data_IF_851043576274
#
_entry.id   IF_851043576274
#
_cell.length_a   1.000
_cell.length_b   1.000
_cell.length_c   1.000
_cell.angle_alpha   90.00
_cell.angle_beta   90.00
_cell.angle_gamma   90.00
#
_symmetry.space_group_name_H-M   'P 1'
#
loop_
_entity.id
_entity.type
_entity.pdbx_description
1 polymer ?
#
# COMPACT_ATOMS: atom_id res chain seq x y z
N UNK A 1 -5.07 3.00 38.38
CA UNK A 1 -6.33 2.17 38.32
C UNK A 1 -6.85 1.77 37.50
N UNK A 2 -6.10 0.12 36.73
CA UNK A 2 -6.96 -0.50 35.71
C UNK A 2 -8.26 -0.65 35.13
N UNK A 3 -8.61 -0.91 36.32
CA UNK A 3 -10.55 -0.87 36.20
C UNK A 3 -11.41 0.69 35.64
N UNK A 4 -10.74 1.60 36.41
CA UNK A 4 -11.28 3.08 36.22
C UNK A 4 -11.19 3.73 35.19
N UNK A 5 -9.82 2.94 33.91
CA UNK A 5 -9.51 3.54 33.19
C UNK A 5 -10.60 2.48 32.10
N UNK A 6 -10.87 1.36 32.23
CA UNK A 6 -11.89 0.72 31.25
C UNK A 6 -12.99 1.07 31.48
N UNK A 7 -13.72 1.68 32.76
CA UNK A 7 -14.58 2.15 32.46
C UNK A 7 -15.30 3.31 32.12
N UNK A 8 -13.84 4.34 32.03
CA UNK A 8 -14.20 5.08 31.43
C UNK A 8 -13.68 5.27 29.98
N UNK A 9 -13.16 4.15 29.10
CA UNK A 9 -13.37 3.61 27.95
C UNK A 9 -14.76 3.46 27.18
N UNK A 10 -15.05 2.62 28.35
CA UNK A 10 -16.41 1.76 27.66
C UNK A 10 -17.46 3.09 28.04
N UNK A 11 -17.36 3.67 28.77
CA UNK A 11 -18.32 5.04 28.98
C UNK A 11 -18.31 5.60 28.03
N UNK A 12 -17.01 6.54 27.24
CA UNK A 12 -16.61 7.34 26.16
C UNK A 12 -17.24 6.21 24.72
N UNK A 13 -16.78 5.24 24.84
CA UNK A 13 -17.60 4.45 23.44
C UNK A 13 -19.05 4.04 23.56
N UNK A 14 -19.78 4.30 24.80
CA UNK A 14 -21.23 4.28 24.68
C UNK A 14 -21.59 5.39 24.55
N UNK A 15 -20.93 6.77 24.86
CA UNK A 15 -21.78 8.05 24.75
C UNK A 15 -21.42 8.04 23.30
N UNK A 16 -20.26 7.82 22.50
CA UNK A 16 -19.71 8.48 21.18
C UNK A 16 -20.74 6.72 20.00
N UNK A 17 -21.47 6.05 20.27
CA UNK A 17 -22.10 5.13 19.62
C UNK A 17 -23.71 5.76 19.52
N UNK A 18 -24.15 6.51 20.65
CA UNK A 18 -25.01 7.41 20.69
C UNK A 18 -25.13 8.54 19.48
N UNK A 19 -24.24 9.10 18.68
CA UNK A 19 -23.84 9.97 18.06
C UNK A 19 -23.98 9.56 16.44
N UNK A 20 -25.60 9.96 15.76
CA UNK A 20 -25.70 9.59 14.82
C UNK A 20 -25.36 10.11 13.45
N UNK A 21 -24.10 11.08 13.61
CA UNK A 21 -23.28 11.95 13.08
C UNK A 21 -22.22 11.82 13.48
N UNK A 22 -21.24 10.61 13.71
CA UNK A 22 -20.09 10.49 14.01
C UNK A 22 -18.87 10.52 12.76
N UNK A 23 -18.21 11.84 12.32
CA UNK A 23 -17.47 11.60 11.09
C UNK A 23 -16.25 10.71 10.64
N UNK A 24 -15.98 10.42 12.03
CA UNK A 24 -14.93 8.97 12.31
C UNK A 24 -15.21 8.10 13.10
N UNK A 25 -15.13 7.18 12.48
CA UNK A 25 -15.27 5.67 12.67
C UNK A 25 -13.90 4.89 13.17
N UNK A 26 -14.32 4.44 13.97
CA UNK A 26 -12.13 3.39 14.32
C UNK A 26 -13.36 2.00 14.52
N UNK A 27 -12.50 1.37 13.54
CA UNK A 27 -13.07 -0.23 13.76
C UNK A 27 -11.96 -1.02 13.38
N UNK A 28 -12.19 -2.38 13.48
CA UNK A 28 -11.03 -3.63 13.12
C UNK A 28 -11.39 -3.67 11.96
N UNK A 29 -10.64 -4.68 10.80
CA UNK A 29 -10.56 -4.90 9.64
C UNK A 29 -11.97 -5.82 9.28
N UNK A 30 -12.03 -6.55 10.41
CA UNK A 30 -12.67 -7.64 10.30
C UNK A 30 -14.24 -7.51 11.01
N UNK A 31 -14.22 -6.36 11.80
CA UNK A 31 -15.61 -5.76 12.02
C UNK A 31 -16.44 -4.58 10.74
N UNK A 32 -15.74 -4.54 10.21
CA UNK A 32 -16.07 -3.65 8.89
C UNK A 32 -16.53 -4.35 7.63
N UNK A 33 -16.31 -5.20 8.23
CA UNK A 33 -16.77 -6.25 6.57
C UNK A 33 -18.78 -6.17 6.41
N UNK A 34 -18.69 -6.47 5.36
CA UNK A 34 -20.08 -5.55 4.52
C UNK A 34 -20.55 -4.27 4.84
N UNK A 35 -19.72 -3.20 5.38
CA UNK A 35 -19.72 -1.73 5.41
C UNK A 35 -18.41 -1.01 4.16
N UNK A 36 -19.16 0.05 3.90
CA UNK A 36 -18.39 0.68 3.04
C UNK A 36 -18.55 2.24 3.47
N UNK A 37 -17.30 3.10 2.94
CA UNK A 37 -17.09 4.23 3.60
C UNK A 37 -16.39 5.41 2.55
N UNK A 38 -16.32 6.64 2.38
CA UNK A 38 -16.04 7.32 1.31
C UNK A 38 -14.70 7.10 1.60
N UNK A 39 -14.13 7.49 2.75
CA UNK A 39 -12.79 7.46 2.65
C UNK A 39 -12.03 6.72 3.86
N UNK A 40 -11.10 5.91 3.77
CA UNK A 40 -10.31 5.11 3.97
C UNK A 40 -9.14 5.02 4.47
N UNK A 41 -8.60 5.21 6.15
CA UNK A 41 -7.16 5.01 6.67
C UNK A 41 -6.91 3.77 7.53
N UNK A 42 -6.45 3.11 6.83
CA UNK A 42 -5.29 1.65 6.88
C UNK A 42 -4.16 2.22 7.98
N UNK A 43 -4.09 1.37 9.34
CA UNK A 43 -2.90 2.82 9.78
C UNK A 43 -2.24 0.59 10.60
N UNK A 44 -0.94 0.56 10.68
CA UNK A 44 -0.18 0.05 11.20
C UNK A 44 0.06 -1.27 10.35
N UNK A 45 -0.24 -1.04 8.60
CA UNK A 45 -0.07 -1.97 7.80
C UNK A 45 1.63 -2.45 7.67
N UNK A 46 2.12 -2.75 8.84
CA UNK A 46 3.85 -3.46 8.95
C UNK A 46 4.09 -4.99 9.23
N UNK A 47 5.19 -5.44 8.50
CA UNK A 47 5.26 -6.98 9.58
C UNK A 47 5.66 -6.97 10.44
N UNK A 48 5.22 -8.10 10.87
CA UNK A 48 4.87 -8.56 12.42
C UNK A 48 3.58 -7.99 12.64
N UNK A 49 2.90 -7.23 12.04
CA UNK A 49 1.24 -6.98 12.60
C UNK A 49 0.47 -7.03 11.29
N UNK A 50 0.53 -6.84 9.89
CA UNK A 50 -0.18 -7.37 9.15
C UNK A 50 0.74 -7.78 8.23
N UNK A 51 1.06 -8.74 7.57
CA UNK A 51 1.46 -9.95 8.13
C UNK A 51 1.96 -10.24 9.44
N UNK A 52 1.30 -11.12 10.26
CA UNK A 52 2.30 -11.72 11.27
C UNK A 52 3.49 -11.80 11.39
N UNK A 53 4.29 -12.00 12.46
CA UNK A 53 5.57 -12.43 12.43
C UNK A 53 5.44 -14.31 11.83
N UNK A 54 6.17 -15.01 10.56
CA UNK A 54 5.89 -16.16 10.11
C UNK A 54 4.77 -16.63 10.31
N UNK A 55 3.35 -16.48 9.57
CA UNK A 55 2.40 -17.35 9.56
C UNK A 55 2.65 -18.31 8.74
N UNK A 56 2.05 -19.27 9.56
CA UNK A 56 1.77 -20.69 8.30
C UNK A 56 1.56 -20.43 7.15
N UNK A 57 1.78 -21.27 6.09
CA UNK A 57 1.04 -20.57 4.59
C UNK A 57 -0.48 -20.13 4.72
N UNK A 58 -1.02 -20.73 5.26
CA UNK A 58 -2.40 -21.13 5.06
C UNK A 58 -3.24 -19.62 5.83
N UNK A 59 -2.55 -19.25 7.00
CA UNK A 59 -2.11 -17.97 7.75
C UNK A 59 -2.12 -16.65 6.86
N UNK A 60 -1.21 -16.95 6.18
CA UNK A 60 -0.67 -15.52 5.63
C UNK A 60 -1.50 -15.34 4.34
N UNK A 61 -2.24 -16.58 3.77
CA UNK A 61 -3.41 -16.09 2.64
C UNK A 61 -4.57 -15.52 3.39
N UNK A 62 -4.87 -15.99 4.70
CA UNK A 62 -5.71 -15.23 4.78
C UNK A 62 -6.04 -13.90 5.46
N UNK A 63 -4.81 -13.55 5.93
CA UNK A 63 -4.65 -12.09 6.37
C UNK A 63 -4.28 -11.09 5.16
N UNK A 64 -3.69 -11.83 3.55
CA UNK A 64 -3.63 -11.42 2.78
C UNK A 64 -5.14 -10.73 2.14
N UNK A 65 -6.17 -12.05 1.96
CA UNK A 65 -7.66 -11.91 2.32
C UNK A 65 -7.93 -10.47 2.84
N UNK A 66 -7.77 -10.40 4.08
CA UNK A 66 -7.94 -9.60 5.18
C UNK A 66 -7.47 -8.46 4.86
N UNK A 67 -6.43 -8.26 4.35
CA UNK A 67 -5.84 -6.83 3.66
C UNK A 67 -6.58 -6.37 2.91
N UNK A 68 -7.01 -7.33 1.68
CA UNK A 68 -7.84 -6.96 0.67
C UNK A 68 -9.10 -6.40 0.96
N UNK A 69 -9.84 -7.46 2.01
CA UNK A 69 -11.39 -6.65 2.77
C UNK A 69 -11.05 -5.13 3.40
N UNK A 70 -10.08 -4.70 4.12
CA UNK A 70 -9.92 -3.49 4.11
C UNK A 70 -9.59 -2.34 2.83
N UNK A 71 -8.95 -2.79 1.91
CA UNK A 71 -8.81 -1.87 1.24
C UNK A 71 -10.21 -1.70 0.52
N UNK A 72 -10.98 -2.63 -0.01
CA UNK A 72 -12.52 -2.41 -0.80
C UNK A 72 -13.25 -2.09 0.04
N UNK A 73 -13.27 -1.46 1.55
CA UNK A 73 -14.29 -0.86 2.05
C UNK A 73 -13.87 0.62 1.58
N UNK A 74 -12.93 1.04 0.93
CA UNK A 74 -13.03 2.53 0.67
C UNK A 74 -13.93 2.56 -0.88
N UNK A 75 -14.87 3.62 -1.08
CA UNK A 75 -15.48 3.74 -1.98
C UNK A 75 -14.69 4.63 -2.93
N UNK A 76 -14.22 5.87 -2.62
CA UNK A 76 -13.23 7.13 -2.98
C UNK A 76 -11.98 7.21 -2.88
N UNK A 77 -11.35 7.34 -1.70
CA UNK A 77 -10.52 7.36 -0.97
C UNK A 77 -9.88 6.22 -0.12
N UNK A 78 -8.75 5.59 -0.50
CA UNK A 78 -7.67 4.72 0.36
C UNK A 78 -6.19 5.46 0.91
N UNK A 79 -5.89 5.19 2.08
CA UNK A 79 -4.73 5.93 2.79
C UNK A 79 -4.60 4.40 3.26
N UNK A 80 -3.18 4.40 3.08
CA UNK A 80 -2.13 3.37 3.65
C UNK A 80 -1.32 4.14 4.53
N UNK A 81 -1.39 3.57 5.45
CA UNK A 81 0.14 4.32 6.30
C UNK A 81 0.87 3.30 6.86
N UNK A 82 2.23 3.72 6.92
CA UNK A 82 2.98 2.78 7.53
C UNK A 82 4.25 3.37 7.89
N UNK A 83 4.75 3.11 8.73
CA UNK A 83 5.68 4.03 9.73
C UNK A 83 7.44 4.02 8.94
N UNK A 84 7.99 4.90 8.63
CA UNK A 84 8.76 5.03 7.91
C UNK A 84 10.00 4.29 8.21
N UNK A 85 10.57 4.13 9.85
CA UNK A 85 11.58 3.46 10.43
C UNK A 85 11.55 1.53 10.17
N UNK A 86 9.93 1.16 10.66
CA UNK A 86 9.75 -0.41 10.49
C UNK A 86 9.47 -0.66 8.94
N UNK A 87 10.03 -1.65 8.55
CA UNK A 87 9.52 -2.54 7.33
C UNK A 87 7.57 -2.73 7.21
N UNK A 88 7.71 -1.62 6.19
CA UNK A 88 6.36 -1.78 5.75
C UNK A 88 5.62 -3.37 5.15
N UNK A 89 4.47 -3.57 5.31
CA UNK A 89 3.84 -4.90 5.05
C UNK A 89 4.23 -5.47 3.81
N UNK A 90 4.60 -6.61 3.61
CA UNK A 90 4.86 -7.30 2.11
C UNK A 90 2.83 -6.83 1.06
N UNK A 91 1.93 -6.48 1.76
CA UNK A 91 1.23 -6.44 1.33
C UNK A 91 0.61 -4.74 0.71
N UNK A 92 1.13 -3.79 1.45
CA UNK A 92 1.10 -2.63 0.82
C UNK A 92 1.75 -2.33 -0.07
N UNK A 93 3.44 -3.36 0.05
CA UNK A 93 4.30 -2.61 -0.60
C UNK A 93 3.96 -3.37 -2.19
N UNK A 94 3.30 -4.54 -2.10
CA UNK A 94 2.80 -5.02 -3.46
C UNK A 94 2.25 -3.81 -4.01
N UNK A 95 0.66 -3.05 -3.14
CA UNK A 95 0.16 -2.35 -3.40
C UNK A 95 0.75 -0.87 -4.20
N UNK A 96 1.81 -0.45 -3.46
CA UNK A 96 2.21 0.27 -4.12
C UNK A 96 3.28 0.28 -5.43
N UNK A 97 4.04 -0.98 -5.08
CA UNK A 97 4.73 -1.07 -6.28
C UNK A 97 3.45 -1.77 -8.19
N UNK A 98 2.76 -1.79 -7.13
CA UNK A 98 1.62 -1.67 -8.49
C UNK A 98 0.85 -0.34 -9.35
N UNK A 99 0.88 0.52 -8.09
CA UNK A 99 0.31 1.65 -8.46
C UNK A 99 1.36 2.63 -9.05
N UNK A 100 2.94 2.02 -8.59
CA UNK A 100 3.84 2.87 -9.30
C UNK A 100 4.29 2.04 -10.67
N UNK A 101 3.74 1.22 -10.76
CA UNK A 101 3.97 0.39 -12.06
C UNK A 101 2.86 0.99 -13.19
N UNK A 102 1.85 1.73 -13.03
CA UNK A 102 0.47 1.68 -13.39
C UNK A 102 0.53 3.02 -14.98
N UNK A 103 2.05 3.56 -14.38
CA UNK A 103 1.77 4.63 -15.32
C UNK A 103 3.21 4.04 -16.73
N UNK A 104 4.16 3.05 -16.24
CA UNK A 104 4.69 2.28 -17.07
C UNK A 104 4.09 1.08 -17.86
N UNK A 105 4.55 1.14 -19.26
CA UNK A 105 4.17 0.48 -20.26
C UNK A 105 4.99 0.55 -21.45
N UNK A 106 5.54 -0.91 -22.19
CA UNK A 106 6.23 -0.87 -23.26
C UNK A 106 5.66 0.65 -24.56
N UNK A 107 7.13 1.14 -24.49
CA UNK A 107 6.89 3.06 -25.14
C UNK A 107 6.71 3.85 -24.37
N UNK A 108 6.71 4.02 -22.74
CA UNK A 108 6.17 4.77 -22.00
C UNK A 108 7.79 5.36 -22.45
N UNK A 109 8.52 6.63 -21.65
CA UNK A 109 9.73 7.37 -21.91
C UNK A 109 9.42 7.60 -20.18
N UNK A 110 10.99 7.08 -19.96
CA UNK A 110 11.58 7.39 -18.54
C UNK A 110 12.46 7.87 -18.70
N UNK A 111 12.88 8.68 -17.09
CA UNK A 111 13.92 8.99 -16.84
C UNK A 111 14.73 8.72 -15.91
N UNK A 112 15.91 8.53 -16.11
CA UNK A 112 16.30 7.82 -14.90
C UNK A 112 17.67 8.49 -14.66
N UNK A 113 18.11 8.76 -13.00
CA UNK A 113 19.02 9.99 -12.31
C UNK A 113 20.31 9.70 -13.13
N UNK A 114 20.92 8.50 -13.32
CA UNK A 114 22.01 8.30 -13.52
C UNK A 114 22.42 8.56 -15.03
N UNK A 115 21.01 7.52 -16.13
CA UNK A 115 21.39 6.81 -17.47
C UNK A 115 20.39 8.42 -18.04
N UNK A 116 19.97 9.15 -17.54
CA UNK A 116 19.49 9.85 -18.56
C UNK A 116 17.86 9.68 -19.24
N UNK A 117 17.24 10.33 -20.28
CA UNK A 117 16.07 9.80 -20.79
C UNK A 117 16.02 8.35 -21.53
N UNK A 118 15.57 7.44 -21.45
CA UNK A 118 14.94 6.07 -22.50
C UNK A 118 13.74 5.63 -22.81
N UNK A 119 13.61 5.11 -22.83
CA UNK A 119 11.82 4.28 -23.53
C UNK A 119 12.30 2.84 -23.00
N UNK A 120 11.36 2.44 -22.48
CA UNK A 120 10.73 1.03 -22.24
C UNK A 120 10.38 0.45 -23.66
N UNK A 121 11.13 -0.45 -23.68
CA UNK A 121 11.10 -1.42 -25.26
C UNK A 121 10.20 -2.65 -24.37
N UNK A 122 10.30 -3.41 -23.43
CA UNK A 122 10.04 -4.09 -22.79
C UNK A 122 9.65 -4.25 -21.19
N UNK A 123 8.64 -5.21 -20.81
CA UNK A 123 8.34 -5.52 -19.53
C UNK A 123 8.24 -6.62 -19.01
N UNK A 124 9.00 -7.48 -18.36
CA UNK A 124 8.80 -8.77 -18.29
C UNK A 124 8.37 -9.19 -16.63
N UNK A 125 7.49 -9.14 -16.08
CA UNK A 125 6.89 -9.54 -14.33
C UNK A 125 7.46 -8.00 -14.20
N UNK A 126 8.48 -7.45 -12.85
CA UNK A 126 8.54 -6.18 -12.47
C UNK A 126 9.91 -5.83 -13.22
N UNK A 127 10.08 -6.49 -14.14
CA UNK A 127 12.06 -6.07 -15.24
C UNK A 127 11.58 -5.43 -16.33
N UNK A 128 11.92 -4.26 -16.46
CA UNK A 128 11.66 -3.38 -17.50
C UNK A 128 13.50 -3.54 -18.46
N UNK A 129 13.14 -3.73 -19.60
CA UNK A 129 14.33 -3.42 -21.06
C UNK A 129 14.06 -1.93 -21.10
N UNK A 130 15.00 -1.05 -20.40
CA UNK A 130 15.23 0.01 -20.92
C UNK A 130 16.30 0.69 -21.94
N UNK A 131 15.43 1.34 -23.25
CA UNK A 131 16.88 2.07 -24.23
C UNK A 131 16.85 3.42 -24.13
N UNK A 132 18.83 4.09 -23.24
CA UNK A 132 19.20 4.86 -23.02
C UNK A 132 19.49 5.54 -24.11
N UNK A 133 19.42 7.24 -24.00
CA UNK A 133 20.52 8.09 -24.72
C UNK A 133 20.28 7.66 -26.31
N UNK A 134 21.37 8.23 -27.72
CA UNK A 134 21.14 8.45 -28.28
C UNK A 134 22.08 6.90 -28.92
N UNK A 135 22.84 6.29 -28.04
CA UNK A 135 23.74 5.14 -28.64
C UNK A 135 22.94 4.02 -28.39
N UNK A 136 21.66 3.98 -28.06
CA UNK A 136 20.78 2.63 -27.61
C UNK A 136 20.96 1.70 -26.78
N UNK A 137 21.75 1.91 -25.35
CA UNK A 137 22.30 1.63 -24.30
C UNK A 137 21.15 0.60 -23.88
N UNK A 138 20.68 -0.46 -23.71
CA UNK A 138 19.45 -1.63 -22.88
C UNK A 138 20.08 -1.34 -21.79
N UNK A 139 19.61 -1.17 -20.75
CA UNK A 139 19.06 -1.86 -19.32
C UNK A 139 18.39 -2.09 -19.03
N UNK A 140 18.32 -3.12 -17.99
CA UNK A 140 17.79 -4.25 -17.60
C UNK A 140 17.69 -3.56 -15.95
N UNK A 141 16.31 -3.05 -15.73
CA UNK A 141 15.69 -2.44 -14.52
C UNK A 141 14.44 -2.75 -13.55
N UNK A 142 14.64 -3.14 -12.70
CA UNK A 142 13.30 -3.18 -11.95
C UNK A 142 12.46 -2.00 -11.23
N UNK A 143 11.46 -2.02 -11.68
CA UNK A 143 10.50 -1.01 -12.02
C UNK A 143 10.00 -0.46 -10.84
N UNK A 144 9.69 -1.40 -9.78
CA UNK A 144 8.97 -1.11 -8.63
C UNK A 144 10.51 -0.69 -7.25
N UNK A 145 11.65 -1.10 -7.76
CA UNK A 145 13.05 -0.47 -6.82
C UNK A 145 13.02 0.56 -7.54
N UNK A 146 13.25 0.66 -8.59
CA UNK A 146 13.60 2.42 -8.75
C UNK A 146 12.81 3.28 -8.73
N UNK A 147 11.07 2.76 -9.50
CA UNK A 147 10.57 4.21 -9.08
C UNK A 147 10.30 4.79 -7.71
N UNK A 148 10.29 3.26 -6.44
CA UNK A 148 10.03 3.86 -4.83
C UNK A 148 11.34 4.58 -4.62
N UNK A 149 12.47 4.15 -5.23
CA UNK A 149 13.78 4.90 -4.52
C UNK A 149 13.87 6.36 -5.52
N UNK A 150 13.40 6.63 -5.97
CA UNK A 150 13.35 8.10 -7.28
C UNK A 150 14.29 8.35 -7.72
N UNK A 151 14.90 7.19 -8.42
CA UNK A 151 16.21 7.19 -9.78
C UNK A 151 15.55 6.91 -10.73
N UNK A 152 14.23 6.43 -11.11
CA UNK A 152 13.38 6.45 -11.90
C UNK A 152 12.36 6.81 -11.97
N UNK A 153 11.54 7.90 -13.08
CA UNK A 153 10.39 9.03 -13.15
C UNK A 153 9.64 8.01 -14.37
N UNK A 154 8.39 7.86 -14.79
CA UNK A 154 7.62 7.47 -16.22
C UNK A 154 7.80 8.97 -16.22
N UNK A 155 7.83 9.43 -17.58
CA UNK A 155 7.45 10.74 -18.17
C UNK A 155 5.92 10.60 -18.97
N UNK A 156 4.61 10.65 -19.04
CA UNK A 156 3.67 10.61 -19.59
C UNK A 156 3.56 11.82 -20.92
#
# INVERSE_FOLDING_TARGET
DFPGRLESLQQILKEGSQEKECPLILSTIHSSKGLEYDRVYMIDMLEGILPEESPKEEGYEEERRLFYVGMTRAKEELYIFTFGEKKSSAFSNRVFEARAMAGCHPGSRVRHVKYGTGEIRRITGNIAEIVFGKNGEVRRISLPVALNAGVLECLN
#
